data_IF_137047880197
#
_entry.id   IF_137047880197
#
_cell.length_a   1.000
_cell.length_b   1.000
_cell.length_c   1.000
_cell.angle_alpha   90.00
_cell.angle_beta   90.00
_cell.angle_gamma   90.00
#
_symmetry.space_group_name_H-M   'P 1'
#
loop_
_entity.id
_entity.type
_entity.pdbx_description
1 polymer ?
#
# COMPACT_ATOMS: atom_id res chain seq x y z
N UNK A 1 18.44 -9.67 -44.12
CA UNK A 1 16.86 -10.80 -44.04
C UNK A 1 16.32 -11.25 -42.92
N UNK A 2 17.20 -12.23 -42.15
CA UNK A 2 16.98 -12.86 -40.95
C UNK A 2 16.87 -12.08 -39.89
N UNK A 3 17.60 -10.79 -39.72
CA UNK A 3 17.34 -9.82 -38.32
C UNK A 3 16.54 -9.19 -38.52
N UNK A 4 15.92 -8.96 -39.57
CA UNK A 4 14.94 -7.78 -39.77
C UNK A 4 13.79 -8.61 -39.23
N UNK A 5 13.29 -9.95 -39.73
CA UNK A 5 12.11 -10.88 -39.10
C UNK A 5 12.16 -11.01 -37.84
N UNK A 6 13.21 -11.07 -37.35
CA UNK A 6 13.01 -11.53 -35.58
C UNK A 6 12.78 -9.93 -34.64
N UNK A 7 13.02 -9.06 -35.35
CA UNK A 7 12.76 -7.91 -34.66
C UNK A 7 11.05 -7.46 -34.74
N UNK A 8 11.08 -7.29 -36.18
CA UNK A 8 9.32 -7.39 -36.17
C UNK A 8 8.56 -8.45 -35.46
N UNK A 9 8.76 -9.78 -35.40
CA UNK A 9 7.86 -10.73 -34.44
C UNK A 9 7.85 -10.59 -33.19
N UNK A 10 9.06 -9.62 -32.44
CA UNK A 10 9.33 -9.02 -31.22
C UNK A 10 8.31 -7.84 -30.82
N UNK A 11 8.58 -7.03 -32.02
CA UNK A 11 7.53 -5.52 -32.09
C UNK A 11 6.02 -6.19 -32.09
N UNK A 12 5.99 -7.47 -32.68
CA UNK A 12 4.61 -7.76 -33.05
C UNK A 12 4.16 -8.56 -31.71
N UNK A 13 4.65 -9.14 -30.73
CA UNK A 13 4.61 -9.68 -29.58
C UNK A 13 4.10 -8.36 -28.41
N UNK A 14 5.59 -7.74 -28.55
CA UNK A 14 5.41 -6.71 -27.58
C UNK A 14 4.25 -5.72 -27.98
N UNK A 15 3.54 -5.55 -28.57
CA UNK A 15 2.39 -4.96 -29.43
C UNK A 15 1.24 -5.59 -29.27
N UNK A 16 1.18 -6.78 -29.42
CA UNK A 16 0.14 -7.70 -29.26
C UNK A 16 0.14 -8.08 -27.17
N UNK A 17 0.97 -7.92 -26.81
CA UNK A 17 1.04 -7.76 -25.42
C UNK A 17 0.46 -6.88 -24.47
N UNK A 18 1.12 -5.39 -24.75
CA UNK A 18 0.41 -4.46 -25.02
C UNK A 18 -1.44 -3.77 -24.98
N UNK A 19 -1.60 -4.36 -26.34
CA UNK A 19 -2.92 -4.37 -26.79
C UNK A 19 -3.80 -5.20 -25.91
N UNK A 20 -3.23 -6.66 -25.90
CA UNK A 20 -4.57 -7.39 -24.65
C UNK A 20 -4.74 -6.79 -23.31
N UNK A 21 -3.59 -5.98 -22.92
CA UNK A 21 -3.86 -6.00 -21.48
C UNK A 21 -4.70 -4.16 -21.36
N UNK A 22 -4.30 -3.42 -22.72
CA UNK A 22 -5.86 -2.77 -22.62
C UNK A 22 -6.50 -2.54 -23.28
N UNK A 23 -7.15 -4.12 -23.78
CA UNK A 23 -8.32 -4.35 -24.54
C UNK A 23 -8.82 -5.48 -23.57
N UNK A 24 -8.53 -5.91 -22.45
CA UNK A 24 -9.20 -6.86 -21.49
C UNK A 24 -10.32 -6.77 -20.67
N UNK A 25 -10.74 -5.58 -20.74
CA UNK A 25 -12.48 -5.10 -20.08
C UNK A 25 -13.51 -5.35 -21.59
N UNK A 26 -13.02 -5.64 -22.71
CA UNK A 26 -13.80 -6.05 -23.83
C UNK A 26 -14.04 -7.19 -24.52
N UNK A 27 -12.85 -8.10 -24.25
CA UNK A 27 -12.60 -9.22 -24.55
C UNK A 27 -13.15 -10.63 -23.40
N UNK A 28 -13.47 -9.96 -21.84
CA UNK A 28 -14.52 -10.56 -21.16
C UNK A 28 -15.21 -9.35 -20.27
N UNK A 29 -16.13 -9.62 -20.99
CA UNK A 29 -17.54 -9.10 -20.53
C UNK A 29 -17.91 -9.38 -18.91
N UNK A 30 -18.01 -8.52 -18.11
CA UNK A 30 -18.02 -8.70 -16.51
C UNK A 30 -19.51 -9.57 -16.66
N UNK A 31 -19.61 -10.92 -16.00
CA UNK A 31 -20.84 -11.42 -15.47
C UNK A 31 -21.59 -10.33 -14.71
N UNK A 32 -22.60 -10.49 -15.29
CA UNK A 32 -23.43 -9.55 -14.14
C UNK A 32 -24.14 -10.59 -12.84
N UNK A 33 -23.66 -9.72 -11.91
CA UNK A 33 -23.82 -10.32 -10.33
C UNK A 33 -24.74 -10.03 -10.29
N UNK A 34 -25.70 -11.55 -9.79
CA UNK A 34 -26.87 -11.65 -9.52
C UNK A 34 -26.33 -11.49 -7.81
N UNK A 35 -26.84 -10.62 -7.13
CA UNK A 35 -26.47 -10.02 -5.76
C UNK A 35 -27.48 -11.26 -4.92
N UNK A 36 -26.35 -12.03 -4.58
CA UNK A 36 -26.50 -13.03 -3.64
C UNK A 36 -25.97 -12.54 -2.38
N UNK A 37 -26.68 -11.90 -1.25
CA UNK A 37 -26.76 -11.16 -0.64
C UNK A 37 -25.64 -11.57 0.70
N UNK A 38 -24.85 -11.38 1.00
CA UNK A 38 -23.61 -11.73 1.98
C UNK A 38 -24.24 -12.46 3.14
N UNK A 39 -23.88 -13.61 3.91
CA UNK A 39 -24.34 -13.58 5.03
C UNK A 39 -23.57 -13.14 6.16
N UNK A 40 -23.64 -11.63 6.74
CA UNK A 40 -23.13 -11.27 7.81
C UNK A 40 -23.13 -12.51 8.86
N UNK A 41 -21.99 -12.77 9.46
CA UNK A 41 -21.33 -13.57 10.49
C UNK A 41 -21.54 -12.46 11.84
N UNK A 42 -22.24 -12.94 12.52
CA UNK A 42 -22.61 -12.29 13.87
C UNK A 42 -21.55 -12.90 14.68
N UNK A 43 -20.51 -12.31 15.27
CA UNK A 43 -19.64 -12.15 16.00
C UNK A 43 -20.57 -11.39 17.84
N UNK A 44 -20.63 -12.10 18.79
CA UNK A 44 -21.86 -12.13 19.89
C UNK A 44 -20.35 -10.68 20.45
N UNK A 45 -20.78 -9.69 21.10
CA UNK A 45 -20.01 -8.51 21.72
C UNK A 45 -20.04 -8.84 23.14
N UNK A 46 -19.09 -9.54 23.65
CA UNK A 46 -19.22 -9.78 25.39
C UNK A 46 -19.11 -8.44 25.74
N UNK A 47 -19.59 -8.04 26.85
CA UNK A 47 -19.42 -6.87 27.72
C UNK A 47 -18.06 -6.23 28.30
N UNK A 48 -17.41 -5.13 28.36
CA UNK A 48 -16.60 -4.31 28.69
C UNK A 48 -16.73 -4.87 30.16
N UNK A 49 -15.27 -4.82 31.16
CA UNK A 49 -15.38 -4.65 32.59
C UNK A 49 -14.97 -2.76 32.73
N UNK A 50 -15.58 -2.11 33.75
CA UNK A 50 -15.53 -0.93 34.48
C UNK A 50 -14.12 -0.60 35.35
N UNK A 51 -13.51 0.41 35.26
CA UNK A 51 -11.83 0.72 36.13
C UNK A 51 -12.32 0.48 37.62
N UNK A 52 -10.97 -0.01 38.12
CA UNK A 52 -11.16 -0.26 39.69
C UNK A 52 -10.30 0.76 40.10
N UNK A 53 -9.86 2.12 40.71
CA UNK A 53 -9.50 3.22 41.12
C UNK A 53 -8.44 2.53 42.59
N UNK A 54 -7.14 3.09 42.05
CA UNK A 54 -6.70 2.73 43.09
C UNK A 54 -5.63 3.91 43.72
N UNK A 55 -5.16 4.95 44.72
CA UNK A 55 -4.52 5.89 45.02
C UNK A 55 -3.17 5.25 45.43
N UNK A 56 -2.47 6.22 45.67
CA UNK A 56 -0.78 6.50 46.22
C UNK A 56 0.41 5.99 45.78
N UNK A 57 1.41 6.95 45.79
CA UNK A 57 1.95 7.80 46.51
C UNK A 57 3.34 8.27 45.96
N UNK A 58 3.74 9.34 46.35
CA UNK A 58 4.86 10.18 45.52
C UNK A 58 6.07 10.24 46.49
N UNK A 59 7.10 10.00 45.91
CA UNK A 59 8.36 10.43 46.82
C UNK A 59 8.85 11.97 46.46
N UNK A 60 9.19 12.33 47.48
CA UNK A 60 9.77 14.25 46.87
C UNK A 60 11.51 13.49 47.35
N UNK A 61 12.42 14.06 46.83
CA UNK A 61 13.00 15.09 47.21
C UNK A 61 14.73 15.51 46.57
N UNK A 62 14.78 16.42 45.95
CA UNK A 62 16.15 16.84 45.65
C UNK A 62 17.58 16.23 45.20
N UNK A 63 18.36 16.78 44.07
CA UNK A 63 19.60 17.43 44.01
C UNK A 63 19.88 18.42 43.09
N UNK A 64 19.69 19.84 43.69
CA UNK A 64 20.65 20.94 42.25
C UNK A 64 21.63 20.67 41.69
N UNK A 65 22.08 20.55 40.76
CA UNK A 65 23.26 20.64 39.68
C UNK A 65 23.32 21.91 38.54
N UNK A 66 22.69 23.36 39.24
CA UNK A 66 23.05 24.59 38.08
C UNK A 66 24.25 24.36 37.38
N UNK A 67 24.40 24.44 35.88
CA UNK A 67 25.18 25.14 35.05
C UNK A 67 24.37 25.90 34.22
N UNK A 68 24.13 27.18 34.18
CA UNK A 68 23.66 27.99 33.66
C UNK A 68 25.15 28.01 32.46
N UNK A 69 24.71 27.91 31.08
CA UNK A 69 25.48 28.40 29.92
C UNK A 69 24.78 29.29 29.01
N UNK A 70 24.35 30.52 29.10
CA UNK A 70 23.94 31.31 27.80
C UNK A 70 24.77 31.36 26.49
N UNK A 71 23.63 30.37 26.12
CA UNK A 71 24.37 30.13 24.08
C UNK A 71 22.91 30.52 23.55
N UNK A 72 22.69 31.57 22.94
CA UNK A 72 22.11 32.17 22.11
C UNK A 72 22.45 31.44 20.36
N UNK A 73 22.22 29.94 20.35
CA UNK A 73 22.48 29.51 19.22
C UNK A 73 20.90 29.52 18.21
N UNK A 74 21.77 30.56 17.25
CA UNK A 74 20.28 30.74 15.80
C UNK A 74 20.34 29.04 15.52
N UNK A 75 19.93 28.01 16.02
CA UNK A 75 19.97 26.65 15.49
C UNK A 75 19.28 26.66 14.17
N UNK A 76 20.35 27.17 13.19
CA UNK A 76 19.41 26.06 11.58
C UNK A 76 18.96 24.49 12.43
N UNK A 77 17.58 24.64 11.94
CA UNK A 77 16.88 22.92 12.18
C UNK A 77 18.01 22.37 11.75
N UNK A 78 18.38 20.80 12.45
CA UNK A 78 19.12 19.81 11.38
C UNK A 78 19.03 19.50 10.02
N UNK A 79 19.41 19.89 8.94
CA UNK A 79 18.96 19.25 7.81
C UNK A 79 18.35 17.72 7.22
N UNK A 80 17.74 17.67 7.00
CA UNK A 80 17.04 16.22 6.91
C UNK A 80 18.37 15.07 6.17
N UNK A 81 18.73 14.30 6.68
CA UNK A 81 19.80 13.57 6.10
C UNK A 81 18.95 13.22 4.47
N UNK A 82 19.96 13.17 3.19
CA UNK A 82 19.37 12.52 2.28
C UNK A 82 19.84 10.97 1.67
N UNK A 83 18.93 10.11 1.58
CA UNK A 83 19.35 8.85 0.76
C UNK A 83 19.63 8.84 -0.88
N UNK A 84 20.85 8.01 -0.97
CA UNK A 84 21.32 8.55 -2.32
C UNK A 84 20.36 8.02 -3.36
N UNK A 85 19.32 6.67 -2.94
CA UNK A 85 18.71 6.30 -3.82
C UNK A 85 17.04 6.43 -4.02
N UNK A 86 16.50 6.79 -2.50
CA UNK A 86 15.18 6.95 -1.80
C UNK A 86 15.72 8.55 -1.39
N UNK A 87 15.09 9.53 -2.95
CA UNK A 87 14.84 10.87 -2.00
C UNK A 87 13.88 11.77 -1.53
N UNK A 88 14.27 12.43 -0.59
CA UNK A 88 12.84 12.99 0.05
C UNK A 88 11.61 13.51 -0.70
N UNK A 89 11.77 13.66 -2.25
CA UNK A 89 10.93 13.72 -3.21
C UNK A 89 9.66 12.77 -3.43
N UNK A 90 10.31 11.44 -3.37
CA UNK A 90 9.85 10.32 -3.39
C UNK A 90 8.74 10.39 -1.96
N UNK A 91 9.65 10.39 -0.45
CA UNK A 91 8.46 10.70 0.35
C UNK A 91 7.25 11.81 0.39
N UNK A 92 7.10 12.69 -0.25
CA UNK A 92 6.43 13.91 -0.74
C UNK A 92 5.25 13.22 -2.07
N UNK A 93 6.04 12.22 -2.71
CA UNK A 93 5.28 11.93 -3.86
C UNK A 93 4.00 10.97 -2.91
N UNK A 94 4.42 10.07 -2.07
CA UNK A 94 3.95 8.98 -1.34
C UNK A 94 2.92 9.67 -0.52
N UNK A 95 3.01 10.72 0.09
CA UNK A 95 2.15 11.53 0.64
C UNK A 95 0.78 12.26 0.12
N UNK A 96 1.54 12.65 -1.09
CA UNK A 96 0.53 13.06 -2.26
C UNK A 96 -0.41 12.07 -2.47
N UNK A 97 -0.02 11.18 -2.73
CA UNK A 97 -0.38 9.76 -3.78
C UNK A 97 -1.32 9.20 -2.60
N UNK A 98 -1.36 9.09 -1.03
CA UNK A 98 -1.86 8.04 -0.38
C UNK A 98 -3.40 9.48 -0.32
N UNK A 99 -2.92 10.90 0.17
CA UNK A 99 -4.12 11.96 0.12
C UNK A 99 -4.86 11.94 -0.88
N UNK A 100 -4.37 11.84 -2.36
CA UNK A 100 -5.19 11.66 -3.37
C UNK A 100 -6.16 10.67 -3.61
N UNK A 101 -5.78 9.50 -2.29
CA UNK A 101 -7.08 8.49 -2.42
C UNK A 101 -7.91 8.27 -1.23
N UNK A 102 -7.79 9.33 -0.38
CA UNK A 102 -8.68 9.01 0.60
C UNK A 102 -9.78 9.90 0.05
N UNK A 103 -11.32 9.47 0.12
CA UNK A 103 -12.43 9.86 -0.82
C UNK A 103 -13.17 10.34 0.95
N UNK A 104 -13.21 11.39 1.19
CA UNK A 104 -14.06 12.31 2.39
C UNK A 104 -15.46 11.40 2.41
N UNK A 105 -16.22 11.15 3.18
CA UNK A 105 -17.58 11.00 3.52
C UNK A 105 -18.19 12.04 2.84
N UNK A 106 -19.41 11.98 2.08
CA UNK A 106 -20.50 13.30 1.76
C UNK A 106 -20.02 14.25 0.55
N UNK A 107 -19.45 13.51 -0.24
CA UNK A 107 -18.42 13.85 -1.62
C UNK A 107 -18.70 13.21 -2.68
N UNK A 108 -18.95 13.98 -3.70
CA UNK A 108 -19.07 13.39 -5.68
C UNK A 108 -18.65 12.11 -5.42
N UNK A 109 -17.50 11.66 -5.04
CA UNK A 109 -16.92 10.36 -5.41
C UNK A 109 -16.62 9.27 -4.40
N UNK A 110 -17.70 9.85 -2.90
CA UNK A 110 -18.21 9.42 -2.05
C UNK A 110 -19.15 10.07 -1.45
N UNK A 111 -20.64 9.46 -1.78
CA UNK A 111 -21.69 9.93 -0.84
C UNK A 111 -22.00 9.06 0.38
N UNK A 112 -21.43 8.10 0.85
CA UNK A 112 -21.38 7.57 2.14
C UNK A 112 -20.67 8.51 2.91
N UNK A 113 -21.69 8.33 4.43
CA UNK A 113 -21.07 9.49 5.40
C UNK A 113 -19.68 8.88 6.21
N UNK A 114 -18.81 7.94 5.76
CA UNK A 114 -18.11 8.02 6.37
C UNK A 114 -16.54 7.73 4.88
N UNK A 115 -15.55 8.40 5.21
CA UNK A 115 -14.30 8.25 4.56
C UNK A 115 -13.60 6.91 4.48
N UNK A 116 -13.12 6.83 3.29
CA UNK A 116 -12.81 5.57 2.63
C UNK A 116 -11.37 5.71 2.25
N UNK A 117 -10.29 4.90 1.78
CA UNK A 117 -9.55 4.84 0.84
C UNK A 117 -9.88 3.88 -0.51
N UNK A 118 -9.09 4.66 -1.48
CA UNK A 118 -9.49 3.77 -2.78
C UNK A 118 -7.70 3.27 -3.01
N UNK A 119 -7.13 2.59 -2.40
CA UNK A 119 -6.04 2.02 -2.11
C UNK A 119 -5.52 0.48 -1.73
N UNK A 120 -4.78 0.48 -2.69
CA UNK A 120 -4.24 -1.31 -2.36
C UNK A 120 -2.96 -1.14 -2.64
N UNK A 121 -2.43 -2.54 -2.12
CA UNK A 121 -0.91 -2.57 -2.44
C UNK A 121 -0.30 -2.91 -3.76
N UNK A 122 -1.48 -3.42 -4.28
CA UNK A 122 -0.69 -3.38 -6.02
C UNK A 122 -0.84 -2.05 -6.92
N UNK A 123 -1.54 -1.34 -6.45
CA UNK A 123 -1.57 0.18 -7.27
C UNK A 123 -0.46 0.72 -6.74
N UNK A 124 0.16 0.32 -5.46
CA UNK A 124 1.06 1.03 -4.98
C UNK A 124 2.20 0.80 -5.77
N UNK A 125 2.56 -0.65 -5.45
CA UNK A 125 3.78 -1.47 -6.39
C UNK A 125 3.41 -1.43 -8.01
N UNK A 126 2.52 -0.88 -8.84
CA UNK A 126 2.78 -0.28 -9.80
C UNK A 126 2.93 0.97 -9.88
N UNK A 127 2.49 1.81 -9.46
CA UNK A 127 3.36 3.42 -9.47
C UNK A 127 4.56 3.21 -9.16
N UNK A 128 5.32 2.89 -8.34
CA UNK A 128 6.91 2.68 -7.40
C UNK A 128 7.26 1.82 -8.33
N UNK A 129 6.67 0.40 -8.82
CA UNK A 129 7.68 -0.06 -9.62
C UNK A 129 8.04 0.19 -11.21
N UNK A 130 7.59 0.92 -11.64
CA UNK A 130 7.44 1.37 -13.19
C UNK A 130 8.16 3.03 -13.22
N UNK A 131 7.55 4.00 -12.79
CA UNK A 131 7.57 5.44 -13.15
C UNK A 131 8.92 5.80 -12.38
N UNK A 132 8.96 4.95 -11.11
CA UNK A 132 10.08 5.45 -10.07
C UNK A 132 10.14 6.94 -9.44
N UNK A 133 8.55 7.47 -9.71
CA UNK A 133 8.52 9.11 -8.81
C UNK A 133 9.11 9.63 -7.68
N UNK A 134 10.42 10.29 -7.69
CA UNK A 134 11.31 10.56 -6.54
C UNK A 134 12.04 9.86 -6.45
N UNK A 135 12.24 8.36 -7.18
CA UNK A 135 14.10 7.81 -7.01
C UNK A 135 14.65 7.96 -7.83
N UNK A 136 16.12 7.70 -7.50
CA UNK A 136 17.30 8.08 -8.04
C UNK A 136 17.73 6.96 -8.81
N UNK A 137 17.14 6.75 -10.28
CA UNK A 137 17.41 5.29 -10.91
C UNK A 137 16.81 5.66 -12.10
N UNK A 138 17.35 5.04 -13.33
CA UNK A 138 17.08 5.35 -14.36
C UNK A 138 15.90 4.32 -14.85
N UNK A 139 14.91 5.54 -15.46
CA UNK A 139 13.50 4.76 -16.16
C UNK A 139 13.40 3.98 -17.03
N UNK A 140 14.62 4.15 -17.57
CA UNK A 140 14.43 3.33 -19.46
C UNK A 140 15.14 1.90 -18.68
N UNK A 141 15.76 1.50 -17.84
CA UNK A 141 15.71 -0.02 -17.22
C UNK A 141 14.98 -0.26 -16.30
N UNK A 142 13.83 -0.90 -16.47
CA UNK A 142 13.10 -0.68 -15.15
C UNK A 142 12.94 -1.94 -14.49
N UNK A 143 14.18 -3.08 -15.08
CA UNK A 143 14.28 -4.19 -14.52
C UNK A 143 15.99 -4.31 -13.99
N UNK A 144 16.70 -2.69 -14.58
CA UNK A 144 17.53 -3.00 -13.36
C UNK A 144 17.57 -1.69 -12.25
N UNK A 145 16.49 -0.75 -12.59
CA UNK A 145 16.35 0.20 -11.27
C UNK A 145 15.24 -0.86 -10.34
N UNK A 146 14.22 -1.68 -10.45
CA UNK A 146 14.46 -2.26 -9.58
C UNK A 146 15.48 -3.33 -8.55
N UNK A 147 16.35 -3.86 -9.50
CA UNK A 147 17.67 -4.34 -8.86
C UNK A 147 18.05 -3.48 -7.74
N UNK A 148 18.51 -2.29 -8.41
CA UNK A 148 19.29 -1.24 -7.80
C UNK A 148 18.69 -0.85 -6.47
N UNK A 149 17.34 -0.68 -6.42
CA UNK A 149 16.30 -0.19 -5.18
C UNK A 149 16.01 -1.62 -4.34
N UNK A 150 15.95 -2.63 -4.55
CA UNK A 150 15.62 -3.50 -3.75
C UNK A 150 17.10 -4.01 -2.79
N UNK A 151 18.33 -4.31 -4.43
CA UNK A 151 19.45 -4.29 -3.40
C UNK A 151 20.20 -3.13 -2.14
N UNK A 152 19.78 -2.02 -2.78
CA UNK A 152 20.27 -1.20 -1.44
C UNK A 152 18.95 -1.04 -0.59
N UNK A 153 17.53 -0.58 -0.86
CA UNK A 153 16.88 -0.74 0.31
C UNK A 153 16.65 -2.06 1.72
N UNK A 154 16.33 -3.36 0.71
CA UNK A 154 16.59 -4.75 1.48
C UNK A 154 17.74 -5.07 2.55
N UNK A 155 18.03 -4.04 2.88
CA UNK A 155 19.38 -3.93 3.70
C UNK A 155 19.22 -3.73 5.40
N UNK A 156 19.56 -4.31 6.24
CA UNK A 156 18.98 -4.22 7.46
C UNK A 156 18.90 -2.61 8.19
N UNK A 157 20.65 -1.73 7.62
CA UNK A 157 21.04 -0.82 8.24
C UNK A 157 20.24 0.61 7.34
N UNK A 158 20.09 -0.11 6.00
CA UNK A 158 19.12 1.28 5.40
C UNK A 158 18.12 1.84 5.27
N UNK A 159 17.21 0.35 6.15
CA UNK A 159 15.66 0.52 6.18
C UNK A 159 15.35 1.36 8.13
N UNK A 160 16.53 0.85 8.77
CA UNK A 160 16.60 1.64 9.99
C UNK A 160 16.71 3.11 9.67
N UNK A 161 18.02 3.48 8.96
CA UNK A 161 18.16 4.60 8.55
C UNK A 161 16.75 5.56 7.83
N UNK A 162 16.38 5.12 7.02
CA UNK A 162 15.14 5.32 5.98
C UNK A 162 13.66 5.32 6.75
N UNK A 163 13.92 4.47 8.00
CA UNK A 163 12.50 4.73 8.50
C UNK A 163 13.02 6.85 9.86
N UNK A 164 14.13 6.29 10.58
CA UNK A 164 14.65 7.23 11.23
C UNK A 164 14.31 8.54 10.75
N UNK A 165 14.79 8.78 9.70
CA UNK A 165 15.59 10.06 8.83
C UNK A 165 13.94 10.41 8.21
N UNK A 166 12.81 9.52 7.68
CA UNK A 166 11.96 9.83 6.65
C UNK A 166 11.20 9.63 7.53
N UNK A 167 10.48 9.08 8.46
CA UNK A 167 9.17 9.35 9.22
C UNK A 167 8.73 10.41 9.40
N UNK A 168 9.56 11.43 9.83
CA UNK A 168 9.21 12.93 10.51
C UNK A 168 8.52 13.77 8.72
N UNK A 169 10.07 13.41 8.36
CA UNK A 169 9.61 14.03 6.57
C UNK A 169 8.12 13.54 6.21
N UNK A 170 7.77 11.95 6.29
CA UNK A 170 6.54 11.56 5.44
C UNK A 170 5.32 12.44 6.78
N UNK A 171 5.29 12.35 7.60
CA UNK A 171 4.26 12.78 8.30
C UNK A 171 3.96 14.67 8.57
N UNK A 172 5.08 15.06 7.91
CA UNK A 172 5.37 17.27 7.65
C UNK A 172 4.32 16.64 6.43
N UNK A 173 4.81 16.17 5.34
CA UNK A 173 4.35 15.98 4.22
C UNK A 173 2.91 15.90 3.98
N UNK A 174 2.29 14.55 5.08
CA UNK A 174 0.93 14.30 4.98
C UNK A 174 0.41 15.23 4.98
N UNK A 175 0.85 16.24 6.36
CA UNK A 175 0.07 17.05 6.96
C UNK A 175 0.15 18.37 5.87
N UNK A 176 0.98 18.75 5.05
CA UNK A 176 1.60 20.00 3.83
C UNK A 176 0.31 19.79 2.92
N UNK A 177 0.34 18.40 2.34
CA UNK A 177 -0.93 17.61 1.29
C UNK A 177 -2.26 17.73 1.64
N UNK A 178 -2.44 17.17 2.96
CA UNK A 178 -3.65 17.51 3.63
C UNK A 178 -4.38 18.89 3.72
N UNK A 179 -3.35 19.47 4.02
CA UNK A 179 -4.10 21.77 4.02
C UNK A 179 -3.97 21.65 2.75
N UNK A 180 -3.64 21.56 1.77
CA UNK A 180 -3.70 22.13 0.14
C UNK A 180 -4.93 21.30 -0.19
N UNK A 181 -5.20 20.29 -0.10
CA UNK A 181 -6.14 19.32 -0.37
C UNK A 181 -7.61 20.00 -0.76
N UNK A 182 -8.43 19.52 -1.63
CA UNK A 182 -9.83 20.06 -1.80
C UNK A 182 -10.29 19.17 -2.55
N UNK A 183 -12.01 18.89 -1.90
CA UNK A 183 -12.85 17.68 -2.51
C UNK A 183 -13.58 18.45 -3.65
N UNK A 184 -14.64 17.61 -4.30
CA UNK A 184 -15.74 18.35 -4.84
C UNK A 184 -17.06 17.45 -3.96
N UNK A 185 -17.95 18.42 -3.27
CA UNK A 185 -19.45 17.93 -3.57
C UNK A 185 -19.82 17.46 -4.19
N UNK A 186 -21.20 17.00 -3.70
CA UNK A 186 -22.22 16.33 -5.15
C UNK A 186 -22.98 18.15 -5.59
N UNK A 187 -22.63 19.00 -4.93
CA UNK A 187 -23.18 20.61 -5.28
C UNK A 187 -22.37 21.00 -6.13
N UNK A 188 -21.39 20.38 -6.85
CA UNK A 188 -20.10 20.99 -7.53
C UNK A 188 -19.36 22.06 -6.95
N UNK A 189 -19.61 22.02 -5.85
CA UNK A 189 -18.60 22.83 -4.73
C UNK A 189 -17.33 21.84 -4.60
N UNK A 190 -16.16 23.26 -4.41
CA UNK A 190 -14.46 22.65 -4.35
C UNK A 190 -14.82 22.95 -3.09
N UNK A 191 -14.61 22.22 -1.79
CA UNK A 191 -14.07 22.32 -0.10
C UNK A 191 -12.94 21.82 0.31
N UNK A 192 -12.15 22.58 1.11
CA UNK A 192 -11.04 22.17 1.70
C UNK A 192 -11.66 20.64 2.87
N UNK A 193 -10.21 20.17 2.67
CA UNK A 193 -10.56 18.92 4.05
C UNK A 193 -10.49 19.33 5.11
N UNK A 194 -11.79 19.30 5.60
CA UNK A 194 -12.32 19.43 7.14
C UNK A 194 -11.31 19.09 8.43
N UNK A 195 -10.59 19.36 9.47
CA UNK A 195 -9.99 18.33 10.84
C UNK A 195 -10.32 17.60 11.04
N UNK A 196 -11.44 17.28 11.12
CA UNK A 196 -12.29 15.86 11.58
C UNK A 196 -11.94 14.89 10.46
N UNK A 197 -12.24 15.32 8.95
CA UNK A 197 -11.82 14.31 7.88
C UNK A 197 -10.14 14.34 7.44
N UNK A 198 -9.28 14.80 7.99
CA UNK A 198 -7.75 14.94 8.34
C UNK A 198 -7.57 14.05 9.06
N UNK A 199 -8.03 13.75 10.29
CA UNK A 199 -8.48 13.14 11.43
C UNK A 199 -8.78 11.44 11.42
N UNK A 200 -9.66 11.52 10.43
CA UNK A 200 -10.21 10.40 9.60
C UNK A 200 -9.71 9.62 9.30
N UNK A 201 -8.83 10.33 8.11
CA UNK A 201 -7.39 9.88 7.50
C UNK A 201 -6.57 9.09 7.53
N UNK A 202 -5.85 10.08 8.55
CA UNK A 202 -5.06 9.60 9.35
C UNK A 202 -4.71 8.59 9.91
N UNK A 203 -6.18 8.23 10.89
CA UNK A 203 -6.84 7.11 11.63
C UNK A 203 -6.76 6.00 10.70
N UNK A 204 -7.24 5.77 9.20
CA UNK A 204 -7.50 4.89 8.31
C UNK A 204 -6.64 4.24 8.03
N UNK A 205 -5.78 5.38 8.14
CA UNK A 205 -4.40 5.26 7.16
C UNK A 205 -3.34 4.47 7.79
N UNK A 206 -3.47 4.78 9.89
CA UNK A 206 -2.09 4.05 10.35
C UNK A 206 -3.27 2.51 10.71
N UNK A 207 -4.71 2.53 10.86
CA UNK A 207 -4.98 0.65 10.79
C UNK A 207 -4.67 0.47 9.24
N UNK A 208 -4.50 0.69 8.38
CA UNK A 208 -4.17 0.01 6.87
C UNK A 208 -2.44 -0.30 6.74
N UNK A 209 -1.59 0.68 7.29
CA UNK A 209 -0.01 0.67 7.54
C UNK A 209 0.06 -0.38 8.45
N UNK A 210 -0.89 -0.37 9.48
CA UNK A 210 -0.14 -1.42 10.84
C UNK A 210 -1.12 -3.04 9.94
N UNK A 211 -2.03 -3.24 9.61
CA UNK A 211 -2.51 -4.65 8.92
C UNK A 211 -1.39 -4.98 7.68
N UNK A 212 -1.15 -4.12 6.50
CA UNK A 212 -0.42 -4.20 6.11
C UNK A 212 0.86 -4.72 6.37
N UNK A 213 1.80 -3.79 7.32
CA UNK A 213 2.93 -4.42 7.96
C UNK A 213 3.36 -5.21 8.76
N UNK A 214 2.21 -5.85 9.54
CA UNK A 214 1.97 -6.97 10.09
C UNK A 214 1.59 -8.02 9.53
N UNK A 215 0.94 -8.07 8.60
CA UNK A 215 0.70 -9.07 7.30
C UNK A 215 1.91 -9.51 7.08
N UNK A 216 2.97 -8.82 6.35
CA UNK A 216 4.02 -8.57 5.96
C UNK A 216 5.80 -9.15 6.97
N UNK A 217 5.39 -8.60 8.23
CA UNK A 217 6.37 -9.65 8.97
C UNK A 217 6.25 -11.02 9.05
N UNK A 218 4.76 -11.21 9.47
CA UNK A 218 4.30 -12.61 9.35
C UNK A 218 4.50 -13.16 8.20
N UNK A 219 4.03 -13.07 7.42
CA UNK A 219 4.12 -14.06 5.79
C UNK A 219 5.69 -14.27 5.97
N UNK A 220 6.58 -13.08 5.69
CA UNK A 220 8.41 -13.33 6.31
C UNK A 220 8.89 -14.27 6.63
N UNK A 221 8.05 -14.43 8.40
CA UNK A 221 8.38 -15.41 8.83
C UNK A 221 7.74 -16.86 8.92
N UNK A 222 6.73 -16.74 7.54
CA UNK A 222 5.94 -18.24 8.28
C UNK A 222 6.34 -19.04 6.97
N UNK A 223 7.62 -20.17 7.29
CA UNK A 223 7.95 -21.08 6.19
C UNK A 223 6.33 -22.00 5.41
N UNK A 224 5.80 -21.88 6.26
CA UNK A 224 4.70 -22.98 5.73
C UNK A 224 3.69 -22.58 4.73
N UNK A 225 4.25 -20.95 4.52
CA UNK A 225 3.38 -19.98 3.51
C UNK A 225 4.21 -20.06 1.80
N UNK A 226 5.48 -20.27 2.35
CA UNK A 226 6.08 -19.95 1.20
C UNK A 226 5.86 -21.71 -0.04
N UNK A 227 5.68 -22.82 0.40
CA UNK A 227 5.64 -23.71 -0.56
C UNK A 227 4.16 -23.40 -0.94
N UNK A 228 3.09 -23.42 -0.33
CA UNK A 228 1.78 -22.55 -0.90
C UNK A 228 1.77 -21.69 -1.80
N UNK A 229 2.72 -20.52 -1.53
CA UNK A 229 2.79 -19.67 -3.06
C UNK A 229 3.44 -20.21 -4.02
N UNK A 230 4.52 -20.84 -3.82
CA UNK A 230 4.97 -21.66 -5.02
C UNK A 230 4.29 -22.85 -5.80
N UNK A 231 3.11 -23.26 -5.21
CA UNK A 231 2.12 -24.33 -5.87
C UNK A 231 1.62 -23.62 -6.63
N UNK A 232 0.58 -22.30 -5.60
CA UNK A 232 -0.16 -21.61 -6.45
C UNK A 232 0.34 -21.06 -7.83
N UNK A 233 1.48 -20.43 -7.78
CA UNK A 233 2.27 -20.21 -8.94
C UNK A 233 2.53 -21.23 -10.25
N UNK A 234 2.58 -22.57 -9.93
CA UNK A 234 3.03 -23.60 -10.36
C UNK A 234 1.50 -23.62 -11.31
N UNK A 235 0.54 -23.37 -10.91
CA UNK A 235 -1.13 -23.55 -10.97
C UNK A 235 -1.52 -22.50 -12.00
N UNK A 236 -1.03 -21.51 -11.51
CA UNK A 236 -1.19 -20.28 -12.65
C UNK A 236 -0.70 -20.50 -13.83
N UNK A 237 0.91 -21.05 -13.99
CA UNK A 237 1.59 -21.45 -14.87
C UNK A 237 0.83 -22.48 -15.37
N UNK A 238 0.70 -23.48 -15.27
CA UNK A 238 -0.23 -24.59 -15.91
C UNK A 238 -1.71 -24.16 -16.33
N UNK A 239 -2.29 -23.77 -15.77
CA UNK A 239 -3.75 -22.90 -16.58
C UNK A 239 -2.95 -22.04 -17.76
N UNK A 240 -2.26 -21.39 -18.23
CA UNK A 240 -1.48 -20.68 -18.79
C UNK A 240 -0.84 -21.96 -20.08
N UNK A 241 -0.30 -22.56 -20.19
CA UNK A 241 0.05 -23.96 -20.92
C UNK A 241 -1.38 -24.80 -21.24
N UNK A 242 -2.11 -24.94 -20.52
CA UNK A 242 -3.26 -25.83 -21.12
C UNK A 242 -3.78 -24.14 -22.13
N UNK A 243 -4.18 -23.03 -21.86
CA UNK A 243 -4.69 -22.60 -22.60
C UNK A 243 -3.42 -22.58 -23.90
N UNK A 244 -2.49 -22.01 -23.86
CA UNK A 244 -1.70 -21.97 -25.35
C UNK A 244 -1.74 -23.14 -25.87
N UNK A 245 -2.15 -24.72 -25.02
CA UNK A 245 -1.91 -25.45 -25.93
C UNK A 245 -2.93 -25.79 -26.69
N UNK A 246 -4.46 -25.44 -26.21
CA UNK A 246 -5.73 -25.44 -26.84
C UNK A 246 -5.83 -24.63 -27.90
N UNK A 247 -5.34 -23.10 -27.57
CA UNK A 247 -4.65 -22.35 -28.89
C UNK A 247 -4.31 -22.59 -29.96
N UNK A 248 -3.09 -23.35 -29.31
CA UNK A 248 -2.39 -24.28 -31.15
C UNK A 248 -3.22 -25.31 -31.49
N UNK A 249 -4.06 -26.20 -30.60
CA UNK A 249 -4.73 -26.83 -32.16
C UNK A 249 -5.77 -26.08 -33.03
N UNK A 250 -6.14 -25.00 -32.48
CA UNK A 250 -6.96 -23.73 -33.77
C UNK A 250 -6.43 -24.00 -34.79
N UNK A 251 -4.87 -23.63 -35.00
CA UNK A 251 -4.32 -23.41 -36.17
C UNK A 251 -4.12 -24.92 -36.71
N UNK A 252 -4.42 -26.00 -36.61
CA UNK A 252 -4.04 -27.28 -36.68
C UNK A 252 -5.44 -28.01 -37.31
N UNK A 253 -5.80 -29.21 -38.30
CA UNK A 253 -6.92 -29.91 -38.46
C UNK A 253 -7.25 -30.75 -37.57
N UNK A 254 -6.80 -30.33 -36.51
CA UNK A 254 -7.15 -30.94 -35.07
C UNK A 254 -8.16 -31.62 -34.78
N UNK A 255 -8.29 -33.04 -34.68
CA UNK A 255 -9.63 -33.77 -34.01
C UNK A 255 -10.43 -33.18 -33.05
N UNK A 256 -12.13 -33.50 -33.26
CA UNK A 256 -12.76 -33.06 -32.04
C UNK A 256 -11.95 -34.06 -30.73
N UNK A 257 -12.25 -34.97 -30.94
CA UNK A 257 -11.30 -35.62 -29.53
C UNK A 257 -10.35 -34.91 -29.18
N UNK A 258 -9.24 -33.94 -30.02
CA UNK A 258 -8.51 -33.42 -29.19
C UNK A 258 -8.70 -32.18 -28.77
N UNK A 259 -9.52 -31.45 -29.20
CA UNK A 259 -10.00 -30.21 -28.65
C UNK A 259 -11.54 -30.41 -27.65
N UNK A 260 -11.83 -31.69 -27.32
CA UNK A 260 -12.36 -31.71 -26.25
C UNK A 260 -11.63 -32.33 -25.00
N UNK A 261 -10.31 -32.81 -25.21
CA UNK A 261 -8.87 -33.24 -23.63
C UNK A 261 -8.69 -32.10 -23.70
N UNK A 262 -8.28 -31.18 -24.75
CA UNK A 262 -7.44 -29.86 -23.98
C UNK A 262 -8.74 -28.89 -23.49
N UNK A 263 -9.75 -28.85 -23.70
CA UNK A 263 -10.70 -27.69 -22.82
C UNK A 263 -11.07 -28.58 -21.25
N UNK A 264 -11.54 -30.22 -21.78
CA UNK A 264 -10.90 -30.97 -20.08
C UNK A 264 -10.08 -30.58 -19.46
N UNK A 265 -8.88 -30.42 -19.82
CA UNK A 265 -7.77 -29.85 -19.17
C UNK A 265 -7.63 -28.22 -18.51
N UNK A 266 -8.13 -27.83 -19.52
CA UNK A 266 -8.66 -26.59 -18.83
C UNK A 266 -8.97 -25.86 -17.84
N UNK A 267 -10.50 -26.80 -17.32
CA UNK A 267 -11.63 -26.61 -16.62
C UNK A 267 -10.49 -27.56 -15.29
N UNK A 268 -9.65 -28.49 -15.60
CA UNK A 268 -9.15 -29.22 -14.43
C UNK A 268 -8.11 -28.21 -14.08
N UNK A 269 -6.94 -27.43 -14.39
CA UNK A 269 -5.98 -26.94 -14.33
C UNK A 269 -6.87 -25.94 -13.38
N UNK A 270 -7.89 -25.19 -13.89
CA UNK A 270 -8.08 -24.09 -13.23
C UNK A 270 -9.26 -24.72 -11.92
N UNK A 271 -9.73 -25.25 -11.88
CA UNK A 271 -10.05 -26.25 -10.46
C UNK A 271 -9.09 -26.59 -9.69
N UNK A 272 -8.11 -26.89 -10.09
CA UNK A 272 -6.42 -27.33 -9.34
C UNK A 272 -6.01 -25.96 -8.59
N UNK A 273 -5.92 -24.91 -9.41
CA UNK A 273 -5.66 -23.41 -9.34
C UNK A 273 -6.14 -22.84 -8.17
N UNK A 274 -8.02 -22.76 -8.46
CA UNK A 274 -8.72 -22.17 -7.09
C UNK A 274 -8.64 -22.75 -5.66
N UNK A 275 -8.37 -24.41 -6.15
CA UNK A 275 -8.08 -25.25 -4.91
C UNK A 275 -6.53 -24.56 -4.21
N UNK A 276 -5.81 -24.35 -5.20
CA UNK A 276 -4.45 -23.56 -4.26
C UNK A 276 -4.50 -22.55 -3.81
N UNK A 277 -5.30 -21.41 -4.51
CA UNK A 277 -5.65 -19.92 -4.04
C UNK A 277 -6.38 -20.08 -2.69
N UNK A 278 -7.45 -21.15 -2.98
CA UNK A 278 -8.13 -21.07 -1.45
C UNK A 278 -6.97 -21.59 -0.02
N UNK A 279 -6.44 -22.80 -0.78
CA UNK A 279 -5.27 -23.20 0.27
C UNK A 279 -4.61 -22.17 0.79
N UNK A 280 -3.64 -21.88 -0.02
CA UNK A 280 -2.91 -20.15 0.27
C UNK A 280 -3.40 -19.32 0.91
N UNK A 281 -4.73 -18.27 0.94
CA UNK A 281 -5.70 -17.78 1.20
C UNK A 281 -5.94 -18.05 2.70
N UNK A 282 -6.30 -19.56 3.03
CA UNK A 282 -6.56 -20.01 4.57
C UNK A 282 -5.32 -20.09 5.33
N UNK A 283 -4.05 -20.07 4.73
CA UNK A 283 -2.93 -20.43 5.18
C UNK A 283 -2.28 -18.64 5.92
N UNK A 284 -2.47 -17.93 5.02
CA UNK A 284 -2.14 -16.56 5.15
C UNK A 284 -3.10 -15.83 6.43
N UNK A 285 -4.74 -16.06 6.05
CA UNK A 285 -5.64 -15.59 7.20
C UNK A 285 -4.91 -16.21 8.37
N UNK A 286 -4.93 -17.56 8.28
CA UNK A 286 -4.76 -17.90 9.94
C UNK A 286 -3.18 -18.17 10.74
N UNK A 287 -2.36 -17.76 9.77
CA UNK A 287 -1.03 -17.05 10.23
C UNK A 287 -1.30 -15.33 10.62
N UNK A 288 -2.05 -14.34 9.85
CA UNK A 288 -1.44 -13.15 10.00
C UNK A 288 -2.40 -12.62 10.60
N UNK A 289 -4.32 -13.22 10.09
CA UNK A 289 -5.39 -12.87 10.64
C UNK A 289 -5.73 -11.13 10.80
N UNK A 290 -5.45 -10.88 9.21
CA UNK A 290 -4.78 -9.36 8.57
C UNK A 290 -6.58 -8.56 8.09
N UNK A 291 -6.82 -7.99 9.12
CA UNK A 291 -8.14 -7.46 9.04
C UNK A 291 -8.43 -6.25 8.03
N UNK A 292 -9.21 -6.36 7.33
CA UNK A 292 -9.59 -5.11 6.55
C UNK A 292 -8.34 -5.26 4.99
N UNK A 293 -8.19 -6.40 4.32
CA UNK A 293 -7.49 -6.74 3.52
C UNK A 293 -7.80 -7.53 2.56
N UNK A 294 -8.58 -7.39 1.41
CA UNK A 294 -8.82 -8.51 0.65
C UNK A 294 -8.62 -9.66 0.15
N UNK A 295 -8.99 -10.48 -0.21
CA UNK A 295 -8.14 -11.77 -0.58
C UNK A 295 -7.45 -11.81 -2.00
N UNK A 296 -7.48 -10.79 -2.99
CA UNK A 296 -6.48 -10.61 -3.88
C UNK A 296 -4.91 -9.80 -4.04
N UNK A 297 -5.29 -9.14 -2.58
CA UNK A 297 -4.05 -8.11 -1.86
C UNK A 297 -3.66 -9.27 -1.10
N UNK A 298 -3.91 -9.81 -0.26
CA UNK A 298 -3.52 -10.95 0.76
C UNK A 298 -2.26 -11.66 0.00
N UNK A 299 -3.03 -12.21 -1.21
CA UNK A 299 -2.68 -13.22 -2.01
C UNK A 299 -1.12 -12.30 -3.16
N UNK A 300 -1.35 -11.62 -3.14
CA UNK A 300 -0.31 -10.15 -3.72
C UNK A 300 0.63 -10.21 -2.90
N UNK A 301 0.80 -9.86 -2.19
CA UNK A 301 1.88 -9.73 -0.47
C UNK A 301 2.26 -11.27 -0.59
N UNK A 302 1.56 -12.40 -0.16
CA UNK A 302 3.03 -13.03 -0.50
C UNK A 302 3.13 -13.48 -1.56
N UNK A 303 3.12 -13.22 -2.71
CA UNK A 303 3.97 -13.63 -3.79
C UNK A 303 4.57 -12.61 -4.21
N UNK A 304 4.06 -11.54 -3.92
CA UNK A 304 5.55 -10.36 -3.58
C UNK A 304 6.73 -10.45 -2.82
N UNK A 305 6.49 -11.16 -1.62
CA UNK A 305 7.37 -11.45 -0.26
C UNK A 305 8.17 -12.56 -0.62
N UNK A 306 7.60 -13.65 -1.43
CA UNK A 306 8.30 -15.15 -2.24
C UNK A 306 9.39 -14.46 -3.02
N UNK A 307 8.97 -13.90 -4.48
CA UNK A 307 9.88 -13.22 -5.09
C UNK A 307 10.97 -12.45 -4.87
N UNK A 308 11.09 -11.94 -4.03
CA UNK A 308 12.21 -11.29 -3.11
C UNK A 308 12.91 -12.46 -2.35
N UNK A 309 12.55 -13.40 -2.06
CA UNK A 309 13.24 -14.41 -1.52
C UNK A 309 13.99 -15.22 -2.78
N UNK A 310 12.92 -15.78 -3.96
CA UNK A 310 13.99 -16.15 -5.08
C UNK A 310 14.90 -15.18 -5.48
N UNK A 311 14.64 -13.78 -5.34
CA UNK A 311 15.70 -13.40 -5.93
C UNK A 311 17.45 -13.20 -5.00
N UNK A 312 16.85 -12.65 -3.48
CA UNK A 312 18.19 -12.83 -2.68
C UNK A 312 17.34 -13.60 -1.47
N UNK A 313 17.53 -14.98 -1.12
CA UNK A 313 17.65 -15.62 0.20
C UNK A 313 17.29 -14.45 1.63
N UNK A 314 18.22 -13.28 1.48
CA UNK A 314 18.53 -12.49 2.30
C UNK A 314 17.55 -11.34 2.88
N UNK A 315 16.84 -11.33 1.56
CA UNK A 315 16.14 -10.12 1.46
C UNK A 315 14.51 -10.18 2.13
N UNK A 316 14.48 -11.94 2.20
CA UNK A 316 13.05 -12.29 3.51
C UNK A 316 12.97 -11.71 4.46
N UNK A 317 13.92 -11.70 5.27
CA UNK A 317 14.57 -11.46 6.04
C UNK A 317 14.37 -9.66 6.70
N UNK A 318 14.75 -8.95 5.68
CA UNK A 318 14.65 -7.67 5.77
C UNK A 318 13.42 -7.08 5.01
N UNK A 319 13.02 -7.97 4.41
CA UNK A 319 11.34 -7.63 3.86
C UNK A 319 9.91 -7.34 5.18
N UNK A 320 10.70 -8.93 6.12
CA UNK A 320 9.71 -9.01 7.89
C UNK A 320 9.85 -7.68 8.49
N UNK A 321 11.23 -7.11 8.56
CA UNK A 321 11.65 -6.45 9.07
C UNK A 321 11.30 -4.95 8.51
N UNK A 322 11.14 -4.64 7.46
CA UNK A 322 10.23 -3.64 6.55
C UNK A 322 8.54 -3.29 7.37
N UNK A 323 7.97 -4.71 7.49
CA UNK A 323 6.92 -4.49 7.92
C UNK A 323 6.60 -4.44 9.37
N UNK A 324 7.46 -4.36 10.04
CA UNK A 324 7.90 -4.21 11.34
C UNK A 324 8.15 -2.66 11.24
N UNK A 325 8.88 -2.10 10.36
CA UNK A 325 9.08 -0.69 10.84
C UNK A 325 8.07 -0.02 9.89
N UNK A 326 7.23 -0.64 9.34
CA UNK A 326 5.46 -0.24 8.47
C UNK A 326 4.52 0.24 9.95
N UNK A 327 5.07 -0.89 10.59
CA UNK A 327 3.83 -0.67 11.61
C UNK A 327 4.34 0.16 12.35
N UNK A 328 5.43 0.54 13.02
CA UNK A 328 5.61 1.71 13.54
C UNK A 328 5.61 3.28 13.17
N UNK A 329 5.47 3.22 11.99
CA UNK A 329 5.02 4.38 11.21
C UNK A 329 3.39 4.67 11.23
N UNK A 330 2.83 3.08 11.34
CA UNK A 330 1.55 3.73 11.85
C UNK A 330 0.94 4.29 13.32
N UNK A 331 1.89 3.70 14.04
CA UNK A 331 1.65 4.12 15.37
C UNK A 331 1.75 6.03 15.29
N UNK A 332 2.53 6.32 14.30
CA UNK A 332 3.34 7.73 14.35
C UNK A 332 2.36 8.40 13.81
N UNK A 333 1.73 8.10 12.53
CA UNK A 333 0.86 8.50 11.70
C UNK A 333 -0.29 8.69 12.97
N UNK A 334 -1.14 7.41 13.91
CA UNK A 334 -1.77 7.58 15.01
C UNK A 334 -2.25 8.87 15.98
N UNK A 335 -0.61 8.53 15.98
CA UNK A 335 -0.02 9.57 17.42
C UNK A 335 -0.90 11.24 16.65
N UNK A 336 -0.18 10.96 15.68
CA UNK A 336 -0.63 12.87 14.76
C UNK A 336 -1.86 12.64 14.58
N UNK A 337 -2.52 12.23 14.20
CA UNK A 337 -3.74 12.29 14.18
C UNK A 337 -4.65 12.28 15.59
N UNK A 338 -4.46 12.10 16.63
CA UNK A 338 -4.69 12.59 17.79
C UNK A 338 -3.88 14.28 18.11
N UNK A 339 -3.24 14.48 17.54
CA UNK A 339 -2.42 15.94 18.05
C UNK A 339 -3.57 17.28 17.30
N UNK A 340 -4.22 18.23 18.42
CA UNK A 340 -4.71 19.45 17.62
C UNK A 340 -3.75 19.82 16.58
N UNK A 341 -4.46 20.84 15.92
CA UNK A 341 -3.53 21.01 14.40
C UNK A 341 -3.66 22.34 15.13
N UNK A 342 -2.50 23.10 14.62
CA UNK A 342 -2.31 24.58 14.92
C UNK A 342 -3.37 25.29 13.81
N UNK A 343 -4.21 26.30 14.10
CA UNK A 343 -4.96 26.40 13.69
C UNK A 343 -4.31 27.53 12.81
N UNK A 344 -4.60 27.54 11.31
CA UNK A 344 -3.86 28.25 10.41
C UNK A 344 -4.22 30.11 11.22
N UNK A 345 -3.78 30.49 11.70
CA UNK A 345 -3.73 32.30 12.31
C UNK A 345 -4.37 32.96 11.31
N UNK A 346 -6.21 33.10 11.68
CA UNK A 346 -6.58 34.14 10.59
C UNK A 346 -6.75 34.86 12.17
N UNK A 347 -5.76 36.12 12.11
CA UNK A 347 -5.93 37.34 13.18
C UNK A 347 -7.25 38.20 12.95
N UNK A 348 -7.81 37.85 14.28
CA UNK A 348 -9.31 38.35 14.13
C UNK A 348 -8.66 39.88 14.71
N UNK A 349 -8.16 40.47 13.94
CA UNK A 349 -7.99 42.01 14.15
C UNK A 349 -9.87 42.60 14.03
N UNK A 350 -10.00 42.28 15.37
CA UNK A 350 -11.59 43.65 15.67
C UNK A 350 -10.72 44.53 15.87
N UNK A 351 -11.04 45.50 14.45
CA UNK A 351 -10.72 47.03 15.04
C UNK A 351 -11.86 47.26 14.91
N UNK A 352 -12.58 47.97 15.88
CA UNK A 352 -13.15 48.72 16.13
C UNK A 352 -13.18 49.39 17.82
N UNK A 353 -12.54 50.64 17.94
CA UNK A 353 -13.77 52.02 17.91
C UNK A 353 -13.29 52.92 17.33
N UNK A 354 -13.93 53.75 16.86
CA UNK A 354 -14.23 55.61 17.33
C UNK A 354 -15.02 56.21 16.55
N UNK A 355 -16.24 56.26 18.07
CA UNK A 355 -17.62 57.40 17.18
C UNK A 355 -16.81 58.62 16.16
N UNK A 356 -16.59 59.62 15.64
CA UNK A 356 -16.62 60.52 15.43
C UNK A 356 -18.01 61.44 15.63
N UNK A 357 -18.45 62.07 16.33
CA UNK A 357 -19.10 63.21 16.70
C UNK A 357 -18.50 64.24 17.32
N UNK A 358 -18.29 65.58 16.13
CA UNK A 358 -17.98 66.77 16.56
C UNK A 358 -18.10 67.76 14.83
#
# INVERSE_FOLDING_TARGET
MKRALIVLVILALAGGAYWFLQNREQIFPKPEAKEVAPQRWQVSTGKAPEPSNTTAMLPVNATNASVETNATSNATAPETPVDEIVRHDFVKDVSAYLVARYLPGGTKKNPGPQGRFDLNVKSVNIRYGVDFPGLNVDPADTLGARKIIFGHVLQGPTLDFLHAAYTPLFLDSLDETLRSTTHTLASGQSVAVTEAQRAEMLTLLASRLRTVGRTVSVLARTDTVKPLVAKYLQDIDNVGQAHLAFWNLQGDKASPAARDEASARIKTTIQTREISRQRLLQAIVSAADPQGLDASELIYLAQWIYRRGEENPQWVGATGKAGELLARVAEAVEERSRQPWPESGGNATSGDPAEAGQ
#
